data_IF_571593742761
#
_entry.id   IF_571593742761
#
_cell.length_a   1.000
_cell.length_b   1.000
_cell.length_c   1.000
_cell.angle_alpha   90.00
_cell.angle_beta   90.00
_cell.angle_gamma   90.00
#
_symmetry.space_group_name_H-M   'P 1'
#
loop_
_entity.id
_entity.type
_entity.pdbx_description
1 polymer ?
#
# COMPACT_ATOMS: atom_id res chain seq x y z
N UNK A 1 -2.82 24.59 10.12
CA UNK A 1 -1.80 23.54 10.12
C UNK A 1 -1.62 22.11 9.26
N UNK A 2 -0.51 21.71 9.00
CA UNK A 2 -0.30 21.03 8.13
C UNK A 2 -0.81 19.75 8.51
N UNK A 3 -1.86 19.23 7.41
CA UNK A 3 -1.91 18.02 7.52
C UNK A 3 -1.00 16.63 7.29
N UNK A 4 -0.51 15.89 8.51
CA UNK A 4 -0.32 14.73 8.42
C UNK A 4 -0.30 13.88 7.68
N UNK A 5 0.20 12.61 6.92
CA UNK A 5 -0.04 11.24 6.73
C UNK A 5 0.92 10.38 6.67
N UNK A 6 0.35 9.01 6.26
CA UNK A 6 1.19 7.80 6.80
C UNK A 6 0.80 6.65 5.31
N UNK A 7 2.05 6.29 5.45
CA UNK A 7 2.26 5.17 4.37
C UNK A 7 1.84 4.26 4.92
N UNK A 8 0.90 3.15 4.89
CA UNK A 8 0.76 2.20 5.39
C UNK A 8 0.85 0.56 4.12
N UNK A 9 1.33 -0.22 4.80
CA UNK A 9 1.56 -1.46 4.01
C UNK A 9 0.53 -2.79 4.59
N UNK A 10 -0.45 -3.10 3.90
CA UNK A 10 -0.51 -4.31 4.33
C UNK A 10 -0.08 -5.54 4.52
N UNK A 11 0.07 -6.53 5.41
CA UNK A 11 0.81 -7.46 5.87
C UNK A 11 0.31 -8.96 5.02
N UNK A 12 -1.09 -8.95 4.62
CA UNK A 12 -1.64 -9.55 4.29
C UNK A 12 -1.55 -9.84 1.93
N UNK A 13 -1.94 -8.99 1.76
CA UNK A 13 -2.19 -8.44 0.72
C UNK A 13 -1.11 -7.94 -0.26
N UNK A 14 0.00 -7.21 0.89
CA UNK A 14 1.38 -6.25 0.68
C UNK A 14 0.34 -5.46 -0.47
N UNK A 15 -0.38 -4.17 -0.66
CA UNK A 15 -1.59 -3.28 -1.01
C UNK A 15 -0.81 -2.45 -0.11
N UNK A 16 -0.31 -1.14 -0.43
CA UNK A 16 -0.22 0.15 0.16
C UNK A 16 -1.13 0.74 -0.02
N UNK A 17 -1.43 1.86 1.13
CA UNK A 17 -2.61 2.88 1.59
C UNK A 17 -1.56 4.30 1.90
N UNK A 18 -2.70 5.24 1.50
CA UNK A 18 -2.35 6.52 2.16
C UNK A 18 -3.53 6.91 3.32
N UNK A 19 -3.11 7.17 4.17
CA UNK A 19 -4.62 7.23 5.20
C UNK A 19 -3.60 8.94 5.95
N UNK A 20 -4.97 9.74 6.43
CA UNK A 20 -4.41 10.71 7.42
C UNK A 20 -4.07 10.14 8.46
N UNK A 21 -3.82 10.85 9.33
CA UNK A 21 -3.52 10.65 10.60
C UNK A 21 -4.45 10.91 11.33
N UNK A 22 -5.15 10.12 12.05
CA UNK A 22 -5.83 10.10 13.25
C UNK A 22 -5.70 9.51 14.22
N UNK A 23 -6.60 10.10 15.54
CA UNK A 23 -6.13 9.55 17.07
C UNK A 23 -6.57 8.17 17.58
N UNK A 24 -7.37 7.76 16.31
CA UNK A 24 -7.44 5.98 16.59
C UNK A 24 -6.00 5.77 15.95
N UNK A 25 -5.15 4.58 15.94
CA UNK A 25 -4.12 4.00 15.95
C UNK A 25 -4.21 2.70 15.25
N UNK A 26 -5.30 2.34 14.86
CA UNK A 26 -6.13 0.82 13.95
C UNK A 26 -5.98 1.29 12.97
N UNK A 27 -5.05 0.44 11.84
CA UNK A 27 -5.02 0.25 10.49
C UNK A 27 -5.65 -1.14 10.01
N UNK A 28 -6.36 -0.96 9.13
CA UNK A 28 -7.29 -2.18 8.70
C UNK A 28 -6.87 -1.91 6.84
N UNK A 29 -6.43 -2.75 6.24
CA UNK A 29 -6.70 -3.05 4.78
C UNK A 29 -7.61 -2.48 4.20
N UNK A 30 -7.96 -1.68 3.71
CA UNK A 30 -8.84 -1.34 2.85
C UNK A 30 -9.74 -2.06 1.48
N UNK A 31 -8.87 -3.51 1.72
CA UNK A 31 -8.82 -4.32 0.46
C UNK A 31 -9.46 -5.87 0.86
N UNK A 32 -8.70 -6.35 2.22
CA UNK A 32 -8.58 -7.65 2.55
C UNK A 32 -9.02 -7.54 3.61
N UNK A 33 -9.04 -6.64 4.67
CA UNK A 33 -9.42 -5.95 6.24
C UNK A 33 -8.20 -6.21 7.15
N UNK A 34 -7.01 -7.18 6.64
CA UNK A 34 -6.12 -7.46 7.61
C UNK A 34 -5.06 -6.27 8.38
N UNK A 35 -4.28 -6.71 9.14
CA UNK A 35 -3.23 -5.78 9.76
C UNK A 35 -2.35 -4.95 8.72
N UNK A 36 -2.15 -3.26 9.05
CA UNK A 36 -1.60 -2.59 8.25
C UNK A 36 0.34 -2.68 9.20
N UNK A 37 1.21 -2.11 8.55
CA UNK A 37 2.56 -1.36 9.21
C UNK A 37 2.14 -0.47 8.54
N UNK A 38 3.00 1.08 9.44
CA UNK A 38 3.06 2.00 9.09
C UNK A 38 4.27 2.66 8.93
N UNK A 39 4.44 3.97 7.92
CA UNK A 39 5.21 5.03 7.92
C UNK A 39 4.89 6.35 7.82
N UNK A 40 5.50 7.13 8.24
CA UNK A 40 5.33 8.88 8.36
C UNK A 40 6.38 9.47 6.48
N UNK A 41 5.11 10.49 6.63
CA UNK A 41 5.71 11.73 5.58
C UNK A 41 5.02 12.53 5.37
N UNK A 42 5.22 13.40 4.65
CA UNK A 42 4.74 14.61 3.75
C UNK A 42 3.20 14.17 3.01
N UNK A 43 2.39 14.44 2.87
CA UNK A 43 1.21 14.07 1.81
C UNK A 43 1.54 13.89 0.54
N UNK A 44 2.36 14.62 0.00
CA UNK A 44 2.67 14.61 -1.33
C UNK A 44 3.80 13.62 -2.00
N UNK A 45 4.45 13.24 -0.60
CA UNK A 45 5.76 12.04 -0.81
C UNK A 45 5.20 10.81 -0.42
N UNK A 46 3.89 10.71 0.66
CA UNK A 46 3.52 9.47 0.68
C UNK A 46 2.46 9.37 -0.19
N UNK A 47 2.02 10.15 -1.60
CA UNK A 47 0.88 10.21 -2.54
C UNK A 47 1.83 9.00 -3.62
N UNK A 48 3.12 9.82 -3.97
CA UNK A 48 3.99 9.73 -4.84
C UNK A 48 4.71 8.03 -4.67
N UNK A 49 5.25 7.61 -3.20
CA UNK A 49 5.31 6.59 -2.86
C UNK A 49 4.58 5.51 -3.12
N UNK A 50 3.29 6.03 -2.44
CA UNK A 50 2.19 4.70 -2.55
C UNK A 50 1.81 4.43 -3.94
N UNK A 51 1.80 5.40 -4.76
CA UNK A 51 1.75 5.26 -6.63
C UNK A 51 2.91 4.32 -7.24
N UNK A 52 4.10 4.69 -6.46
CA UNK A 52 5.03 4.22 -7.12
C UNK A 52 5.52 2.43 -7.06
N UNK A 53 4.80 2.42 -5.38
CA UNK A 53 4.83 0.84 -5.13
C UNK A 53 3.95 -0.07 -5.79
N UNK A 54 2.54 0.40 -5.49
CA UNK A 54 1.53 0.09 -5.65
C UNK A 54 1.83 -0.19 -7.66
N UNK A 55 2.40 0.39 -8.31
CA UNK A 55 2.78 0.11 -9.88
C UNK A 55 3.31 -0.53 -9.99
N UNK A 56 4.70 -1.11 -9.47
CA UNK A 56 5.59 -2.19 -9.24
C UNK A 56 5.02 -3.63 -8.74
N UNK A 57 4.47 -3.41 -7.71
CA UNK A 57 3.33 -4.94 -7.17
C UNK A 57 2.64 -4.85 -8.59
N UNK A 58 1.74 -4.23 -9.31
CA UNK A 58 0.97 -4.22 -10.07
C UNK A 58 1.70 -5.23 -10.75
N UNK A 59 3.15 -4.65 -11.68
CA UNK A 59 3.67 -5.15 -12.78
C UNK A 59 4.28 -6.71 -12.26
N UNK A 60 4.36 -7.22 -10.70
CA UNK A 60 4.72 -8.24 -10.42
C UNK A 60 3.98 -9.10 -10.71
N UNK A 61 2.93 -8.74 -9.93
CA UNK A 61 1.68 -9.70 -10.28
C UNK A 61 1.28 -9.95 -11.69
N UNK A 62 1.24 -9.20 -12.36
CA UNK A 62 1.01 -9.55 -14.11
C UNK A 62 1.96 -10.64 -14.50
N UNK A 63 3.30 -10.12 -14.10
CA UNK A 63 4.76 -10.77 -14.95
C UNK A 63 4.53 -12.58 -13.99
N UNK A 64 4.21 -12.66 -12.26
CA UNK A 64 3.78 -14.30 -11.89
C UNK A 64 2.71 -14.62 -12.91
N UNK A 65 2.05 -13.69 -13.02
CA UNK A 65 0.23 -14.62 -13.90
C UNK A 65 0.61 -15.04 -15.12
N UNK A 66 1.49 -14.13 -15.91
CA UNK A 66 2.21 -14.42 -17.34
C UNK A 66 2.88 -15.85 -17.29
N UNK A 67 3.98 -16.07 -15.89
CA UNK A 67 4.67 -17.27 -16.01
C UNK A 67 3.89 -18.54 -15.21
N UNK A 68 2.35 -18.23 -14.60
CA UNK A 68 2.09 -19.26 -14.36
C UNK A 68 1.17 -19.93 -15.54
N UNK A 69 0.82 -19.11 -16.38
CA UNK A 69 -0.30 -19.08 -17.51
C UNK A 69 0.87 -19.91 -18.40
N UNK A 70 1.92 -19.32 -18.65
CA UNK A 70 2.73 -20.06 -19.48
C UNK A 70 3.44 -21.58 -19.47
N UNK A 71 3.37 -22.10 -18.32
CA UNK A 71 3.48 -23.55 -17.71
C UNK A 71 2.37 -24.40 -17.32
N UNK A 72 1.45 -23.94 -18.02
CA UNK A 72 0.12 -24.70 -18.20
C UNK A 72 0.04 -25.45 -19.42
#
# INVERSE_FOLDING_TARGET
>A
MVQEFHVLRCCSCQTYQVQQVKKSKKWNCKLCGEKQSFGRGSGVDCRRHVQKVNARRGEILEEQDQKAWSRW
#
